data_IF_930741800833
#
_entry.id   IF_930741800833
#
_cell.length_a   1.000
_cell.length_b   1.000
_cell.length_c   1.000
_cell.angle_alpha   90.00
_cell.angle_beta   90.00
_cell.angle_gamma   90.00
#
_symmetry.space_group_name_H-M   'P 1'
#
loop_
_entity.id
_entity.type
_entity.pdbx_description
1 polymer ?
#
# COMPACT_ATOMS: atom_id res chain seq x y z
N UNK A 1 21.34 11.81 48.20
CA UNK A 1 21.14 12.56 47.39
C UNK A 1 20.82 10.98 46.52
N UNK A 2 19.72 10.98 45.30
CA UNK A 2 18.49 11.96 45.27
C UNK A 2 18.54 11.42 43.65
N UNK A 3 18.04 10.69 43.60
CA UNK A 3 16.90 10.50 41.89
C UNK A 3 17.67 10.24 40.90
N UNK A 4 17.27 9.54 39.62
CA UNK A 4 15.96 8.89 39.34
C UNK A 4 16.28 7.78 38.17
N UNK A 5 15.63 6.34 38.50
CA UNK A 5 15.90 5.38 37.81
C UNK A 5 14.75 5.38 36.57
N UNK A 6 15.11 4.23 35.40
CA UNK A 6 13.82 5.06 34.21
C UNK A 6 12.41 4.64 34.66
N UNK A 7 11.65 5.87 34.22
CA UNK A 7 9.91 5.89 34.40
C UNK A 7 9.36 4.88 33.83
N UNK A 8 8.72 3.48 34.56
CA UNK A 8 8.33 2.67 34.03
C UNK A 8 6.80 3.70 33.88
N UNK A 9 6.66 3.17 32.42
CA UNK A 9 4.92 3.62 31.92
C UNK A 9 3.63 2.75 32.90
N UNK A 10 3.80 3.65 33.68
CA UNK A 10 2.01 3.03 34.20
C UNK A 10 1.33 3.40 33.20
N UNK A 11 1.03 1.77 32.70
CA UNK A 11 -0.33 2.02 31.28
C UNK A 11 -1.66 1.26 32.23
N UNK A 12 -2.26 2.30 32.64
CA UNK A 12 -3.62 0.97 32.96
C UNK A 12 -3.97 -0.15 32.80
N UNK A 13 -3.47 -1.45 33.76
CA UNK A 13 -3.95 -2.51 33.91
C UNK A 13 -5.55 -2.99 33.30
N UNK A 14 -6.38 -1.98 33.68
CA UNK A 14 -8.33 -2.29 33.02
C UNK A 14 -7.96 -2.09 31.64
N UNK A 15 -6.95 -1.50 30.73
CA UNK A 15 -7.51 -1.35 29.01
C UNK A 15 -7.25 -2.37 28.29
N UNK A 16 -6.26 -3.58 29.10
CA UNK A 16 -5.39 -4.77 29.23
C UNK A 16 -6.33 -5.54 28.64
N UNK A 17 -7.98 -5.84 29.80
CA UNK A 17 -9.05 -7.02 29.99
C UNK A 17 -9.55 -6.76 28.96
N UNK A 18 -9.73 -5.42 28.31
CA UNK A 18 -11.20 -5.59 27.47
C UNK A 18 -10.47 -6.11 26.08
N UNK A 19 -9.24 -5.87 25.72
CA UNK A 19 -9.04 -6.43 24.40
C UNK A 19 -8.58 -8.18 24.06
N UNK A 20 -8.40 -8.58 25.43
CA UNK A 20 -8.27 -10.07 25.52
C UNK A 20 -9.31 -10.78 25.20
N UNK A 21 -10.85 -10.33 25.20
CA UNK A 21 -12.21 -11.01 24.83
C UNK A 21 -12.12 -11.42 23.64
N UNK A 22 -11.48 -10.45 22.65
CA UNK A 22 -12.00 -10.91 21.16
C UNK A 22 -11.01 -11.53 20.52
N UNK A 23 -9.66 -11.83 21.20
CA UNK A 23 -8.47 -12.83 20.80
C UNK A 23 -8.53 -13.83 21.20
N UNK A 24 -9.90 -14.12 22.02
CA UNK A 24 -10.28 -15.70 22.12
C UNK A 24 -10.82 -16.56 21.81
N UNK A 25 -11.71 -15.67 20.22
CA UNK A 25 -12.91 -16.52 19.23
C UNK A 25 -11.54 -17.32 18.22
N UNK A 26 -10.35 -16.95 17.91
CA UNK A 26 -9.44 -17.16 16.99
C UNK A 26 -7.92 -17.13 17.25
N UNK A 27 -7.47 -18.81 17.87
CA UNK A 27 -6.38 -18.86 18.03
C UNK A 27 -5.15 -18.69 17.18
N UNK A 28 -5.19 -17.48 16.52
CA UNK A 28 -4.41 -16.83 15.86
C UNK A 28 -3.34 -15.93 15.96
N UNK A 29 -2.10 -16.37 16.15
CA UNK A 29 -0.75 -15.77 16.52
C UNK A 29 -0.73 -14.11 16.22
N UNK A 30 -0.93 -13.12 17.09
CA UNK A 30 -1.19 -11.57 16.90
C UNK A 30 0.48 -11.15 15.83
N UNK A 31 -0.41 -11.16 14.74
CA UNK A 31 0.62 -10.57 13.77
C UNK A 31 1.21 -8.71 13.82
N UNK A 32 0.37 -8.14 14.45
CA UNK A 32 0.67 -6.99 14.19
C UNK A 32 1.85 -6.12 14.87
N UNK A 33 2.68 -6.40 15.99
CA UNK A 33 3.75 -6.50 16.11
C UNK A 33 5.21 -6.88 15.11
N UNK A 34 4.66 -7.96 14.55
CA UNK A 34 5.99 -7.90 13.21
C UNK A 34 5.53 -7.26 12.26
N UNK A 35 4.58 -6.75 11.87
CA UNK A 35 4.04 -5.48 10.80
C UNK A 35 4.66 -4.22 10.95
N UNK A 36 4.55 -4.25 12.52
CA UNK A 36 4.91 -2.81 12.72
C UNK A 36 6.75 -3.34 12.63
N UNK A 37 7.32 -3.55 13.17
CA UNK A 37 9.05 -3.81 12.99
C UNK A 37 9.46 -3.78 12.15
N UNK A 38 8.34 -4.60 11.07
CA UNK A 38 9.22 -4.39 9.50
C UNK A 38 8.76 -3.12 8.90
N UNK A 39 7.65 -2.46 9.09
CA UNK A 39 7.52 -1.09 8.54
C UNK A 39 8.50 -0.04 9.07
N UNK A 40 9.01 -0.16 10.68
CA UNK A 40 9.73 0.85 11.12
C UNK A 40 10.89 0.70 10.59
N UNK A 41 11.19 -0.68 10.03
CA UNK A 41 12.92 -1.17 9.39
C UNK A 41 13.22 -0.46 8.07
N UNK A 42 11.76 -0.34 7.66
CA UNK A 42 11.56 -0.23 5.68
C UNK A 42 11.51 1.37 6.08
N UNK A 43 10.79 2.41 7.55
CA UNK A 43 10.59 3.75 7.13
C UNK A 43 12.30 4.74 7.85
N UNK A 44 13.13 3.60 8.27
CA UNK A 44 14.68 3.94 8.78
C UNK A 44 15.29 4.28 7.56
N UNK A 45 15.03 3.82 6.49
CA UNK A 45 16.01 3.07 5.28
C UNK A 45 15.15 4.50 4.46
N UNK A 46 14.28 5.17 4.47
CA UNK A 46 13.32 6.08 4.11
C UNK A 46 12.63 5.73 2.50
N UNK A 47 12.35 4.16 2.85
CA UNK A 47 11.53 3.62 1.51
C UNK A 47 10.15 4.42 1.34
N UNK A 48 9.29 4.30 -0.17
CA UNK A 48 8.31 4.62 -0.13
C UNK A 48 7.44 3.31 0.31
N UNK A 49 6.21 3.77 1.25
CA UNK A 49 5.10 2.71 1.01
C UNK A 49 4.81 2.03 0.42
N UNK A 50 4.40 2.20 -0.91
CA UNK A 50 3.98 1.43 -2.12
C UNK A 50 5.42 0.60 -2.71
N UNK A 51 6.73 0.39 -2.21
CA UNK A 51 7.96 -0.21 -2.42
C UNK A 51 8.77 -0.42 -1.26
N UNK A 52 7.73 -0.35 -0.12
CA UNK A 52 7.91 -2.01 1.35
C UNK A 52 8.00 -3.05 0.95
N UNK A 53 7.03 -3.27 0.17
CA UNK A 53 6.49 -4.98 -0.08
C UNK A 53 7.39 -5.54 -1.50
N UNK A 54 8.24 -6.31 -1.67
CA UNK A 54 8.96 -7.00 -2.95
C UNK A 54 7.86 -7.34 -3.64
N UNK A 55 6.62 -7.95 -3.43
CA UNK A 55 5.52 -8.07 -4.52
C UNK A 55 5.00 -6.85 -5.17
N UNK A 56 5.02 -5.99 -4.54
CA UNK A 56 4.58 -4.39 -5.12
C UNK A 56 4.87 -4.16 -6.36
N UNK A 57 6.38 -4.25 -6.42
CA UNK A 57 7.31 -4.05 -7.78
C UNK A 57 6.46 -4.93 -8.97
N UNK A 58 6.22 -6.20 -8.73
CA UNK A 58 5.78 -7.16 -9.78
C UNK A 58 4.12 -6.64 -10.19
N UNK A 59 3.22 -5.80 -9.09
CA UNK A 59 1.90 -5.70 -9.39
C UNK A 59 1.91 -3.97 -9.85
N UNK A 60 3.20 -3.13 -10.02
CA UNK A 60 3.29 -1.75 -10.15
C UNK A 60 3.99 -1.76 -12.10
N UNK A 61 4.83 -2.69 -12.08
CA UNK A 61 4.89 -2.76 -13.47
C UNK A 61 4.16 -2.47 -14.48
N UNK A 62 3.00 -3.90 -14.31
CA UNK A 62 2.20 -3.68 -15.29
C UNK A 62 1.20 -3.28 -15.31
N UNK A 63 0.89 -2.17 -14.31
CA UNK A 63 -0.12 -0.71 -14.15
C UNK A 63 0.40 0.05 -14.58
N UNK A 64 1.78 0.39 -14.76
CA UNK A 64 2.21 1.31 -15.15
C UNK A 64 2.27 1.27 -17.06
N UNK A 65 2.82 -0.13 -17.49
CA UNK A 65 2.32 -0.10 -18.74
C UNK A 65 1.61 0.03 -19.30
N UNK A 66 0.46 -0.86 -18.76
CA UNK A 66 -0.89 -0.30 -19.20
C UNK A 66 -1.69 1.20 -18.76
N UNK A 67 -1.37 1.74 -18.00
CA UNK A 67 -1.60 3.09 -18.35
C UNK A 67 -0.60 4.12 -19.03
N UNK A 68 0.45 4.10 -19.50
CA UNK A 68 0.83 4.93 -20.41
C UNK A 68 0.68 4.56 -21.57
N UNK A 69 0.66 2.52 -21.87
CA UNK A 69 0.20 2.29 -23.13
C UNK A 69 -1.61 2.87 -23.56
N UNK A 70 -2.22 3.01 -22.58
CA UNK A 70 -3.75 3.57 -23.11
C UNK A 70 -3.50 4.94 -23.12
N UNK A 71 -2.99 5.64 -22.16
CA UNK A 71 -2.64 7.37 -23.14
C UNK A 71 -1.96 7.63 -23.81
N UNK A 72 -1.23 6.96 -24.44
CA UNK A 72 -0.47 7.02 -25.59
C UNK A 72 -1.67 6.29 -27.13
N UNK A 73 -2.61 5.07 -26.62
CA UNK A 73 -3.23 4.71 -27.91
C UNK A 73 -4.08 5.49 -27.50
N UNK A 74 -4.69 6.53 -26.39
CA UNK A 74 -5.82 7.44 -26.31
C UNK A 74 -5.33 8.68 -27.31
N UNK A 75 -4.50 9.20 -26.95
CA UNK A 75 -3.58 10.24 -27.73
C UNK A 75 -3.34 10.31 -29.35
N UNK A 76 -3.10 8.96 -29.28
CA UNK A 76 -3.08 8.20 -31.05
C UNK A 76 -4.44 8.20 -31.79
N UNK A 77 -5.47 7.95 -30.71
CA UNK A 77 -6.65 7.72 -31.40
C UNK A 77 -7.26 9.09 -31.67
N UNK A 78 -7.08 9.87 -30.44
CA UNK A 78 -7.35 11.35 -30.92
C UNK A 78 -7.21 12.46 -31.98
N UNK A 79 -5.77 11.76 -31.80
CA UNK A 79 -4.91 12.80 -32.79
C UNK A 79 -5.13 12.65 -34.37
N UNK A 80 -5.27 11.17 -34.54
CA UNK A 80 -6.02 10.38 -36.02
C UNK A 80 -7.08 10.99 -36.19
N UNK A 81 -8.12 11.04 -35.39
CA UNK A 81 -10.01 11.80 -35.39
C UNK A 81 -9.90 13.38 -35.49
N UNK A 82 -8.68 14.14 -35.28
CA UNK A 82 -8.44 15.44 -35.51
C UNK A 82 -8.07 15.53 -36.82
N UNK A 83 -7.40 14.97 -37.20
CA UNK A 83 -6.46 14.85 -38.37
C UNK A 83 -7.75 14.26 -39.90
N UNK A 84 -8.94 13.82 -39.61
CA UNK A 84 -9.64 12.73 -40.10
C UNK A 84 -9.53 11.57 -40.60
N UNK A 85 -8.53 10.95 -39.89
CA UNK A 85 -8.52 9.80 -40.47
C UNK A 85 -9.24 9.00 -39.86
N UNK A 86 -10.64 8.58 -40.30
CA UNK A 86 -11.53 7.34 -39.78
C UNK A 86 -10.59 5.80 -39.55
N UNK A 87 -11.29 5.51 -38.45
CA UNK A 87 -10.95 3.93 -38.04
C UNK A 87 -11.69 3.19 -39.23
N UNK A 88 -10.72 1.93 -39.19
CA UNK A 88 -11.61 0.80 -40.06
C UNK A 88 -13.12 -0.22 -39.69
N UNK A 89 -13.24 0.53 -38.21
CA UNK A 89 -14.42 0.34 -37.65
C UNK A 89 -15.32 1.17 -38.61
N UNK A 90 -15.69 2.30 -39.39
CA UNK A 90 -16.54 2.86 -39.70
C UNK A 90 -17.17 2.48 -40.94
N UNK A 91 -16.72 1.54 -41.52
CA UNK A 91 -17.13 0.98 -42.82
C UNK A 91 -18.66 0.61 -43.33
N UNK A 92 -19.14 0.53 -42.40
CA UNK A 92 -20.61 0.30 -41.91
C UNK A 92 -21.53 2.00 -41.37
N UNK A 93 -21.95 2.02 -42.05
CA UNK A 93 -23.22 3.08 -41.94
C UNK A 93 -23.77 3.76 -43.15
#
# INVERSE_FOLDING_TARGET
MGANGPRRRSRCENCFKVANFVHSMINAKNKVPYYQRFYQQAYKVHTRLWMINPRSRYLLTPYLVLLWGSFGATLYASGRKVMGYNHWFGSSS
#
